data_IF_873316249384
#
_entry.id   IF_873316249384
#
_cell.length_a   1.000
_cell.length_b   1.000
_cell.length_c   1.000
_cell.angle_alpha   90.00
_cell.angle_beta   90.00
_cell.angle_gamma   90.00
#
_symmetry.space_group_name_H-M   'P 1'
#
loop_
_entity.id
_entity.type
_entity.pdbx_description
1 polymer ?
#
# COMPACT_ATOMS: atom_id res chain seq x y z
N UNK A 1 -15.65 -38.40 -49.06
CA UNK A 1 -15.60 -38.98 -47.53
C UNK A 1 -15.18 -38.39 -46.53
N UNK A 2 -15.46 -37.50 -46.28
CA UNK A 2 -14.52 -37.22 -44.95
C UNK A 2 -14.92 -37.40 -43.48
N UNK A 3 -14.46 -38.61 -43.41
CA UNK A 3 -14.37 -39.20 -41.54
C UNK A 3 -13.30 -39.66 -41.22
N UNK A 4 -12.72 -38.51 -40.33
CA UNK A 4 -13.04 -38.89 -38.94
C UNK A 4 -12.04 -37.41 -38.56
N UNK A 5 -12.61 -36.24 -38.94
CA UNK A 5 -11.95 -35.02 -38.20
C UNK A 5 -13.00 -34.80 -36.96
N UNK A 6 -13.64 -35.06 -36.56
CA UNK A 6 -14.86 -34.93 -35.43
C UNK A 6 -14.35 -35.53 -33.93
N UNK A 7 -13.39 -36.74 -33.92
CA UNK A 7 -13.45 -37.04 -32.48
C UNK A 7 -12.45 -36.89 -31.50
N UNK A 8 -11.53 -35.78 -31.63
CA UNK A 8 -11.01 -34.86 -30.35
C UNK A 8 -11.44 -33.89 -30.25
N UNK A 9 -12.83 -33.79 -30.11
CA UNK A 9 -13.81 -32.81 -28.82
C UNK A 9 -12.88 -33.90 -27.58
N UNK A 10 -11.79 -33.44 -27.17
CA UNK A 10 -12.06 -33.86 -25.30
C UNK A 10 -12.67 -33.24 -24.69
N UNK A 11 -13.40 -34.15 -24.10
CA UNK A 11 -15.20 -34.31 -23.55
C UNK A 11 -14.26 -33.84 -22.31
N UNK A 12 -14.66 -32.48 -21.97
CA UNK A 12 -14.87 -31.96 -20.42
C UNK A 12 -14.30 -33.03 -19.15
N UNK A 13 -13.34 -33.61 -18.89
CA UNK A 13 -13.66 -34.48 -17.90
C UNK A 13 -13.35 -34.01 -16.74
N UNK A 14 -13.81 -33.12 -15.83
CA UNK A 14 -14.01 -32.31 -14.83
C UNK A 14 -12.57 -32.60 -13.49
N UNK A 15 -11.95 -34.50 -13.56
CA UNK A 15 -11.47 -34.26 -12.39
C UNK A 15 -10.00 -34.30 -12.91
N UNK A 16 -9.70 -34.72 -14.27
CA UNK A 16 -8.99 -34.14 -14.73
C UNK A 16 -8.19 -32.82 -15.21
N UNK A 17 -9.13 -31.86 -15.38
CA UNK A 17 -9.48 -30.48 -15.25
C UNK A 17 -9.01 -29.88 -13.88
N UNK A 18 -10.09 -30.34 -12.86
CA UNK A 18 -9.44 -30.12 -11.40
C UNK A 18 -8.28 -30.53 -10.90
N UNK A 19 -7.27 -31.51 -11.69
CA UNK A 19 -5.84 -32.13 -11.31
C UNK A 19 -5.21 -30.55 -11.97
N UNK A 20 -5.53 -30.47 -13.18
CA UNK A 20 -4.97 -29.42 -13.65
C UNK A 20 -4.32 -28.07 -13.10
N UNK A 21 -5.65 -27.73 -12.47
CA UNK A 21 -6.28 -26.83 -11.50
C UNK A 21 -5.16 -26.75 -10.63
N UNK A 22 -5.14 -27.95 -9.81
CA UNK A 22 -4.36 -27.88 -8.86
C UNK A 22 -2.65 -27.55 -8.99
N UNK A 23 -2.61 -28.33 -9.79
CA UNK A 23 -0.87 -28.28 -10.16
C UNK A 23 -0.41 -27.00 -10.70
N UNK A 24 -1.69 -26.17 -11.45
CA UNK A 24 -1.51 -24.87 -12.14
C UNK A 24 -1.75 -23.89 -10.82
N UNK A 25 -2.40 -23.84 -9.75
CA UNK A 25 -2.44 -22.92 -8.52
C UNK A 25 -0.94 -22.80 -8.09
N UNK A 26 -0.53 -21.76 -7.95
CA UNK A 26 0.83 -20.95 -7.67
C UNK A 26 0.70 -21.47 -5.83
N UNK A 27 1.66 -22.33 -5.40
CA UNK A 27 2.11 -22.25 -3.76
C UNK A 27 2.12 -20.91 -3.45
N UNK A 28 1.27 -19.82 -2.98
CA UNK A 28 1.17 -18.82 -2.17
C UNK A 28 1.40 -19.25 -0.93
N UNK A 29 3.01 -18.69 -0.87
CA UNK A 29 3.18 -18.38 1.07
C UNK A 29 2.88 -16.94 1.04
N UNK A 30 1.36 -17.45 1.89
CA UNK A 30 1.23 -16.10 2.33
C UNK A 30 2.40 -15.72 3.18
N UNK A 31 3.24 -15.24 4.10
CA UNK A 31 4.16 -14.64 4.12
C UNK A 31 4.80 -14.16 3.48
N UNK A 32 5.62 -14.51 2.54
CA UNK A 32 6.20 -14.25 1.02
C UNK A 32 4.92 -12.80 0.60
N UNK A 33 3.66 -13.32 0.19
CA UNK A 33 3.08 -12.21 0.07
C UNK A 33 3.18 -10.74 0.81
N UNK A 34 3.09 -11.23 1.93
CA UNK A 34 3.22 -9.68 3.08
C UNK A 34 4.63 -9.27 3.33
N UNK A 35 5.62 -9.79 2.99
CA UNK A 35 6.69 -9.31 3.13
C UNK A 35 7.48 -8.28 2.03
N UNK A 36 6.48 -8.07 0.99
CA UNK A 36 6.26 -7.00 0.12
C UNK A 36 5.47 -6.37 0.06
N UNK A 37 4.53 -6.06 0.85
CA UNK A 37 3.09 -5.84 0.99
C UNK A 37 3.33 -4.52 2.35
N UNK A 38 4.88 -5.17 2.30
CA UNK A 38 5.55 -3.90 3.85
C UNK A 38 6.45 -2.98 3.69
N UNK A 39 6.74 -3.74 1.60
CA UNK A 39 7.69 -2.30 1.28
C UNK A 39 7.70 -1.03 0.96
N UNK A 40 7.19 -0.08 1.87
CA UNK A 40 6.84 1.48 2.06
C UNK A 40 8.33 1.42 0.95
N UNK A 41 8.27 2.87 0.81
CA UNK A 41 9.68 3.41 0.02
C UNK A 41 11.26 3.34 1.41
N UNK A 42 11.95 2.94 0.79
CA UNK A 42 12.95 2.86 1.80
C UNK A 42 13.66 4.73 1.07
N UNK A 43 14.41 5.34 2.49
CA UNK A 43 14.30 6.41 2.14
C UNK A 43 15.95 6.35 1.39
N UNK A 44 15.42 6.84 0.12
CA UNK A 44 16.13 6.46 -0.67
C UNK A 44 17.89 7.01 -1.31
N UNK A 45 17.72 8.35 0.00
CA UNK A 45 19.08 8.82 -0.57
C UNK A 45 19.19 10.10 1.02
N UNK A 46 19.50 9.55 2.11
CA UNK A 46 20.31 10.76 2.98
C UNK A 46 21.34 11.56 2.67
N UNK A 47 21.34 11.78 1.30
CA UNK A 47 22.16 13.35 0.69
C UNK A 47 21.11 14.35 0.26
N UNK A 48 20.04 13.59 -0.20
CA UNK A 48 19.10 14.50 -1.04
C UNK A 48 18.48 15.70 -0.18
N UNK A 49 19.09 15.66 0.73
CA UNK A 49 18.82 17.05 2.38
C UNK A 49 19.08 18.02 1.54
N UNK A 50 18.66 19.47 1.54
CA UNK A 50 19.13 20.52 1.11
C UNK A 50 18.22 21.58 1.82
N UNK A 51 19.32 22.70 1.72
CA UNK A 51 18.75 23.91 2.40
C UNK A 51 18.99 23.88 4.05
N UNK A 52 19.98 23.00 4.15
CA UNK A 52 20.96 23.20 5.81
C UNK A 52 21.55 24.11 5.88
N UNK A 53 22.20 25.10 7.05
CA UNK A 53 23.23 26.26 7.59
C UNK A 53 24.36 25.63 6.87
N UNK A 54 24.63 24.70 6.93
CA UNK A 54 26.32 23.92 6.57
C UNK A 54 26.25 24.34 4.89
N UNK A 55 25.51 24.56 4.09
CA UNK A 55 25.34 24.89 2.83
C UNK A 55 25.36 26.44 2.49
N UNK A 56 25.11 27.09 3.19
CA UNK A 56 25.13 28.82 2.92
C UNK A 56 25.72 29.81 3.83
N UNK A 57 26.45 28.86 4.99
CA UNK A 57 26.81 29.22 5.89
C UNK A 57 28.33 30.63 5.47
N UNK A 58 28.86 31.86 5.34
CA UNK A 58 29.84 32.68 4.88
C UNK A 58 30.59 32.77 6.00
N UNK A 59 30.22 33.18 7.07
CA UNK A 59 30.61 33.63 7.78
C UNK A 59 30.71 33.10 9.45
N UNK A 60 32.18 32.37 9.90
CA UNK A 60 32.30 31.53 10.97
C UNK A 60 31.95 33.05 12.61
N UNK A 61 32.10 34.26 12.28
CA UNK A 61 32.81 34.87 13.16
C UNK A 61 31.35 35.53 13.47
N UNK A 62 29.91 35.32 13.07
CA UNK A 62 28.81 36.08 13.32
C UNK A 62 28.07 34.64 13.58
N UNK A 63 28.36 34.12 14.47
CA UNK A 63 27.35 32.96 14.49
C UNK A 63 26.35 32.81 15.87
N UNK A 64 25.26 32.68 15.92
CA UNK A 64 24.47 32.94 16.78
C UNK A 64 24.33 31.71 17.73
N UNK A 65 23.40 31.15 19.10
CA UNK A 65 22.94 29.64 19.47
C UNK A 65 22.23 28.87 18.68
N UNK A 66 21.26 30.32 18.28
CA UNK A 66 20.02 29.65 17.56
C UNK A 66 20.37 29.15 15.71
N UNK A 67 21.45 29.78 15.37
CA UNK A 67 21.79 29.35 14.33
C UNK A 67 22.51 28.31 14.72
N UNK A 68 22.77 27.09 15.37
CA UNK A 68 22.77 25.58 15.36
C UNK A 68 21.82 24.96 15.08
N UNK A 69 20.56 25.26 15.10
CA UNK A 69 19.24 24.71 14.99
C UNK A 69 19.50 24.43 13.22
N UNK A 70 19.01 23.33 12.58
CA UNK A 70 18.98 23.29 11.42
C UNK A 70 20.10 23.31 10.40
N UNK A 71 21.31 23.84 11.77
CA UNK A 71 22.33 24.16 10.74
C UNK A 71 23.63 22.21 9.72
N UNK A 72 23.17 21.30 10.23
CA UNK A 72 23.38 20.20 9.62
C UNK A 72 22.36 19.44 9.38
N UNK A 73 22.40 18.62 7.58
CA UNK A 73 21.68 18.22 7.30
C UNK A 73 21.90 16.62 8.19
N UNK A 74 20.77 15.54 8.08
CA UNK A 74 20.41 14.82 8.56
C UNK A 74 21.25 13.52 7.77
N UNK A 75 21.83 12.23 8.35
CA UNK A 75 22.66 11.70 8.04
C UNK A 75 21.78 10.17 7.86
N UNK A 76 22.70 8.88 7.09
CA UNK A 76 22.11 7.36 7.13
C UNK A 76 21.33 7.51 8.53
N UNK A 77 22.34 7.22 9.68
CA UNK A 77 22.29 6.75 11.11
C UNK A 77 21.20 7.74 11.72
N UNK A 78 21.12 9.33 11.44
CA UNK A 78 20.08 9.61 12.23
C UNK A 78 18.24 9.80 11.37
N UNK A 79 18.08 9.04 10.18
CA UNK A 79 16.91 8.91 9.75
C UNK A 79 16.89 7.28 9.73
N UNK A 80 14.80 7.23 9.88
CA UNK A 80 14.83 6.10 10.38
C UNK A 80 14.49 5.11 9.18
N UNK A 81 15.22 3.75 9.36
CA UNK A 81 14.95 2.71 7.88
C UNK A 81 13.61 2.93 7.17
N UNK A 82 13.20 3.05 7.74
CA UNK A 82 11.41 2.99 7.67
C UNK A 82 11.22 4.05 7.96
N UNK A 83 9.62 4.73 7.22
CA UNK A 83 9.07 5.47 7.23
C UNK A 83 7.45 4.99 6.97
N UNK A 84 6.40 5.26 8.04
CA UNK A 84 4.98 4.70 7.58
C UNK A 84 3.74 5.62 7.61
N UNK A 85 4.08 6.63 6.47
CA UNK A 85 3.14 7.59 6.31
C UNK A 85 1.67 7.13 6.31
N UNK A 86 0.70 7.62 7.12
CA UNK A 86 -0.84 7.47 7.19
C UNK A 86 -1.38 8.00 5.96
N UNK A 87 -2.35 7.40 4.81
CA UNK A 87 -2.31 7.83 3.94
C UNK A 87 -3.52 8.25 4.00
N UNK A 88 -4.47 9.70 3.93
CA UNK A 88 -5.27 9.97 4.44
C UNK A 88 -6.44 9.87 2.97
N UNK A 89 -6.01 9.08 1.70
CA UNK A 89 -6.55 8.97 0.66
C UNK A 89 -8.12 8.62 0.45
N UNK A 90 -8.57 7.58 1.56
CA UNK A 90 -9.81 7.14 2.05
C UNK A 90 -10.59 8.99 2.63
N UNK A 91 -10.26 9.22 3.81
CA UNK A 91 -10.75 10.31 4.11
C UNK A 91 -11.00 11.27 2.97
N UNK A 92 -9.90 11.17 2.40
CA UNK A 92 -10.31 12.70 1.35
C UNK A 92 -11.23 12.50 0.35
N UNK A 93 -11.08 10.86 0.38
CA UNK A 93 -12.51 10.54 -0.65
C UNK A 93 -13.83 10.77 -0.11
N UNK A 94 -14.04 10.53 1.42
CA UNK A 94 -15.49 10.02 2.16
C UNK A 94 -15.70 11.73 2.67
N UNK A 95 -14.89 12.57 2.71
CA UNK A 95 -14.87 14.33 2.67
C UNK A 95 -15.55 15.03 1.74
N UNK A 96 -15.67 14.20 0.19
CA UNK A 96 -16.18 14.97 -0.34
C UNK A 96 -17.37 15.11 -1.05
N UNK A 97 -18.17 13.72 0.02
CA UNK A 97 -19.77 13.33 -0.49
C UNK A 97 -20.01 13.91 1.23
N UNK A 98 -19.52 14.98 2.10
CA UNK A 98 -20.16 15.19 3.26
C UNK A 98 -20.55 14.72 4.12
N UNK A 99 -21.26 14.85 5.43
CA UNK A 99 -21.89 14.46 6.35
C UNK A 99 -23.26 13.63 6.14
N UNK A 100 -23.36 12.76 6.16
CA UNK A 100 -24.50 11.70 5.87
C UNK A 100 -25.42 12.08 6.72
N UNK A 101 -26.92 11.89 5.79
CA UNK A 101 -28.17 12.38 6.22
C UNK A 101 -28.57 10.98 5.94
N UNK A 102 -29.62 10.42 7.37
CA UNK A 102 -30.77 9.02 6.99
C UNK A 102 -32.25 9.63 6.67
N UNK A 103 -32.59 9.31 5.28
CA UNK A 103 -34.56 9.86 4.83
C UNK A 103 -34.54 8.44 4.73
N UNK A 104 -34.58 7.62 5.07
CA UNK A 104 -35.11 6.23 5.09
C UNK A 104 -36.11 6.55 6.33
N UNK A 105 -37.22 5.52 5.88
CA UNK A 105 -37.92 5.33 6.49
C UNK A 105 -38.05 3.80 7.49
N UNK A 106 -38.57 4.10 9.12
CA UNK A 106 -38.64 2.55 9.78
C UNK A 106 -39.82 1.75 9.37
N UNK A 107 -39.14 0.38 8.59
CA UNK A 107 -39.86 -0.66 8.67
C UNK A 107 -39.92 -1.93 9.35
N UNK A 108 -38.99 -1.66 10.47
CA UNK A 108 -39.33 -2.42 11.30
C UNK A 108 -40.33 -3.07 11.60
N UNK A 109 -40.52 -4.24 11.69
CA UNK A 109 -41.65 -5.13 12.61
C UNK A 109 -41.47 -5.08 13.74
N UNK A 110 -42.46 -4.35 14.60
CA UNK A 110 -42.16 -4.75 16.33
C UNK A 110 -41.81 -6.22 16.74
N UNK A 111 -40.94 -6.67 17.61
CA UNK A 111 -40.72 -7.88 17.81
C UNK A 111 -41.74 -8.26 19.15
N UNK A 112 -42.42 -8.66 19.08
CA UNK A 112 -43.21 -9.40 20.11
C UNK A 112 -42.68 -10.41 21.58
N UNK A 113 -42.85 -9.62 22.64
CA UNK A 113 -41.19 -11.07 23.49
C UNK A 113 -42.39 -11.64 24.35
N UNK A 114 -43.14 -12.78 23.50
CA UNK A 114 -43.82 -13.38 23.90
C UNK A 114 -43.28 -14.96 23.63
#
# INVERSE_FOLDING_TARGET
MCEHFCDDLETFNPEVEFLKFIKRKPVVETAKLYEKLHKREDIKCPYNFKGYGVETDRNTMYRTCNSEYGYYAPNAYTIPTRFFPLSQRFSNDVVRFGMYRNFSLNTHMDSTYY
#
